data_IF_298733134380
#
_entry.id   IF_298733134380
#
_cell.length_a   1.000
_cell.length_b   1.000
_cell.length_c   1.000
_cell.angle_alpha   90.00
_cell.angle_beta   90.00
_cell.angle_gamma   90.00
#
_symmetry.space_group_name_H-M   'P 1'
#
loop_
_entity.id
_entity.type
_entity.pdbx_description
1 polymer ?
#
# COMPACT_ATOMS: atom_id res chain seq x y z
N UNK A 1 -5.69 -10.56 1.09
CA UNK A 1 -5.99 -9.43 2.28
C UNK A 1 -7.43 -10.11 2.55
N UNK A 2 -8.10 -9.84 1.87
CA UNK A 2 -9.80 -10.06 3.04
C UNK A 2 -10.03 -11.68 2.82
N UNK A 3 -9.06 -12.37 3.38
CA UNK A 3 -9.59 -14.10 3.65
C UNK A 3 -10.16 -14.02 4.91
N UNK A 4 -9.79 -13.17 6.02
CA UNK A 4 -10.25 -12.91 7.01
C UNK A 4 -12.13 -12.26 7.43
N UNK A 5 -11.96 -11.93 6.31
CA UNK A 5 -12.89 -11.29 6.83
C UNK A 5 -14.63 -11.98 5.88
N UNK A 6 -13.46 -12.15 4.25
CA UNK A 6 -14.94 -13.17 3.57
C UNK A 6 -15.18 -14.15 4.00
N UNK A 7 -14.64 -14.99 4.83
CA UNK A 7 -14.70 -16.32 5.60
C UNK A 7 -16.52 -16.10 6.57
N UNK A 8 -16.00 -15.45 7.81
CA UNK A 8 -17.67 -14.83 8.61
C UNK A 8 -18.39 -14.70 7.19
N UNK A 9 -18.48 -13.61 6.47
CA UNK A 9 -19.06 -13.41 5.45
C UNK A 9 -20.14 -14.21 4.62
N UNK A 10 -19.39 -15.54 4.73
CA UNK A 10 -19.75 -16.57 3.88
C UNK A 10 -21.32 -17.49 4.12
N UNK A 11 -21.26 -16.90 5.62
CA UNK A 11 -22.70 -17.88 5.75
C UNK A 11 -23.76 -16.90 5.72
N UNK A 12 -23.86 -15.80 4.57
CA UNK A 12 -24.88 -14.69 4.53
C UNK A 12 -25.61 -15.35 3.46
N UNK A 13 -26.47 -14.66 3.39
CA UNK A 13 -27.30 -15.02 1.46
C UNK A 13 -27.23 -14.63 0.51
N UNK A 14 -25.86 -13.84 0.56
CA UNK A 14 -24.89 -12.78 -0.51
C UNK A 14 -23.97 -13.33 -1.15
N UNK A 15 -23.73 -13.89 -2.56
CA UNK A 15 -22.81 -14.31 -2.90
C UNK A 15 -21.54 -12.83 -3.07
N UNK A 16 -20.58 -13.85 -3.03
CA UNK A 16 -18.60 -12.87 -2.16
C UNK A 16 -18.28 -12.39 -3.57
N UNK A 17 -17.85 -11.56 -3.94
CA UNK A 17 -16.99 -11.83 -5.33
C UNK A 17 -15.74 -10.88 -4.69
N UNK A 18 -14.41 -11.37 -4.44
CA UNK A 18 -13.32 -10.39 -4.49
C UNK A 18 -12.47 -10.84 -5.50
N UNK A 19 -12.25 -9.95 -6.45
CA UNK A 19 -10.93 -9.92 -7.40
C UNK A 19 -9.93 -9.83 -6.62
N UNK A 20 -8.99 -9.65 -7.34
CA UNK A 20 -7.56 -9.36 -8.21
C UNK A 20 -7.75 -7.80 -8.57
N UNK A 21 -7.33 -7.25 -7.99
CA UNK A 21 -7.59 -5.68 -9.11
C UNK A 21 -6.03 -5.78 -10.08
N UNK A 22 -6.46 -5.03 -11.51
CA UNK A 22 -5.33 -4.93 -12.41
C UNK A 22 -4.05 -4.35 -11.66
N UNK A 23 -2.76 -5.72 -11.93
CA UNK A 23 -1.87 -5.27 -11.12
C UNK A 23 -1.15 -5.80 -10.02
N UNK A 24 -2.26 -6.86 -9.63
CA UNK A 24 -1.91 -7.57 -8.67
C UNK A 24 -1.82 -8.60 -8.96
N UNK A 25 -1.33 -9.86 -8.19
CA UNK A 25 -1.37 -11.29 -7.93
C UNK A 25 -1.70 -11.67 -8.66
N UNK A 26 -2.84 -12.95 -9.02
CA UNK A 26 -2.71 -13.19 -10.56
C UNK A 26 -3.19 -12.45 -12.12
N UNK A 27 -3.38 -10.99 -11.88
CA UNK A 27 -4.16 -10.19 -12.76
C UNK A 27 -2.82 -10.05 -13.89
N UNK A 28 -3.27 -9.81 -14.63
CA UNK A 28 -2.38 -8.31 -15.68
C UNK A 28 -1.51 -7.44 -15.00
N UNK A 29 -0.12 -7.29 -15.36
CA UNK A 29 0.79 -6.30 -15.07
C UNK A 29 0.94 -5.40 -16.38
N UNK A 30 0.10 -4.54 -16.74
CA UNK A 30 0.66 -3.70 -18.42
C UNK A 30 1.22 -2.86 -17.81
N UNK A 31 2.36 -2.31 -18.22
CA UNK A 31 3.59 -1.33 -18.42
C UNK A 31 2.89 -0.32 -18.88
N UNK A 32 1.92 0.05 -19.41
CA UNK A 32 1.24 1.37 -20.28
C UNK A 32 0.21 1.64 -18.62
N UNK A 33 0.62 2.99 -18.19
CA UNK A 33 0.06 3.43 -16.87
C UNK A 33 -1.32 3.89 -17.44
N UNK A 34 -1.46 3.94 -18.39
CA UNK A 34 -3.39 4.45 -19.09
C UNK A 34 -4.26 3.11 -18.85
N UNK A 35 -3.90 1.67 -18.83
CA UNK A 35 -4.50 1.03 -18.22
C UNK A 35 -5.32 0.83 -17.23
N UNK A 36 -4.20 1.50 -16.06
CA UNK A 36 -4.88 2.02 -14.64
C UNK A 36 -5.67 3.09 -14.42
N UNK A 37 -6.27 3.14 -15.19
CA UNK A 37 -7.66 4.54 -15.09
C UNK A 37 -8.53 3.95 -13.98
N UNK A 38 -9.08 4.55 -13.89
CA UNK A 38 -10.23 4.59 -12.90
C UNK A 38 -11.67 4.03 -13.53
N UNK A 39 -11.93 4.71 -14.77
CA UNK A 39 -13.23 4.24 -15.31
C UNK A 39 -12.46 3.10 -16.31
N UNK A 40 -11.35 2.69 -16.59
CA UNK A 40 -11.49 1.26 -17.13
C UNK A 40 -11.57 0.05 -15.87
N UNK A 41 -11.07 0.49 -14.86
CA UNK A 41 -10.95 -0.70 -13.80
C UNK A 41 -12.17 -0.19 -13.21
N UNK A 42 -12.92 0.44 -12.97
CA UNK A 42 -14.65 0.09 -12.65
C UNK A 42 -15.13 -0.38 -14.20
N UNK A 43 -15.19 -0.34 -15.11
CA UNK A 43 -15.91 -1.41 -16.20
C UNK A 43 -15.22 -2.69 -15.89
N UNK A 44 -14.12 -3.00 -15.82
CA UNK A 44 -13.72 -4.22 -15.21
C UNK A 44 -14.65 -5.32 -14.23
N UNK A 45 -14.47 -3.93 -13.59
CA UNK A 45 -15.62 -4.81 -12.47
C UNK A 45 -17.08 -4.93 -12.44
N UNK A 46 -17.56 -4.37 -13.38
CA UNK A 46 -18.66 -4.11 -13.77
C UNK A 46 -18.99 -5.49 -14.86
N UNK A 47 -18.23 -5.97 -15.65
CA UNK A 47 -17.54 -7.12 -16.45
C UNK A 47 -17.48 -8.26 -15.70
N UNK A 48 -17.08 -7.97 -14.78
CA UNK A 48 -16.89 -9.30 -13.26
C UNK A 48 -18.60 -9.81 -12.66
N UNK A 49 -18.70 -9.03 -12.18
CA UNK A 49 -19.81 -8.99 -11.65
C UNK A 49 -21.13 -9.35 -12.74
N UNK A 50 -21.42 -9.01 -13.98
CA UNK A 50 -21.90 -9.26 -14.88
C UNK A 50 -21.76 -11.35 -15.53
N UNK A 51 -20.35 -11.37 -15.39
CA UNK A 51 -20.30 -12.66 -15.68
C UNK A 51 -20.40 -13.67 -14.47
N UNK A 52 -20.73 -13.17 -13.27
CA UNK A 52 -21.10 -13.65 -12.46
C UNK A 52 -22.90 -13.55 -12.10
N UNK A 53 -23.23 -12.73 -13.30
CA UNK A 53 -24.82 -12.93 -12.91
C UNK A 53 -25.35 -12.14 -12.40
N UNK A 54 -24.96 -11.12 -12.05
CA UNK A 54 -25.30 -10.56 -10.89
C UNK A 54 -25.73 -8.96 -11.70
N UNK A 55 -26.77 -7.87 -11.13
CA UNK A 55 -27.11 -6.72 -11.63
C UNK A 55 -26.85 -5.98 -10.25
N UNK A 56 -26.53 -6.09 -8.82
CA UNK A 56 -26.63 -4.99 -8.28
C UNK A 56 -25.56 -5.67 -7.20
N UNK A 57 -24.50 -4.76 -6.46
CA UNK A 57 -23.56 -4.95 -5.24
C UNK A 57 -23.60 -4.02 -4.32
N UNK A 58 -23.29 -4.49 -3.54
CA UNK A 58 -22.53 -3.58 -1.82
C UNK A 58 -20.95 -3.88 -2.42
N UNK A 59 -20.54 -2.52 -2.88
CA UNK A 59 -18.89 -1.73 -3.17
C UNK A 59 -18.19 -1.60 -1.62
N UNK A 60 -17.32 -3.19 -1.31
CA UNK A 60 -16.48 -2.77 -0.13
C UNK A 60 -14.95 -2.75 -0.79
N UNK A 61 -14.33 -1.38 -0.32
CA UNK A 61 -12.78 -1.74 -0.47
C UNK A 61 -12.45 -1.40 0.55
N UNK A 62 -10.52 -1.07 0.87
CA UNK A 62 -9.94 -0.64 1.38
C UNK A 62 -8.64 -0.10 1.12
N UNK A 63 -7.91 0.97 1.43
CA UNK A 63 -6.94 1.59 0.82
C UNK A 63 -7.16 1.80 -0.33
N UNK A 64 -6.25 1.46 -1.52
CA UNK A 64 -6.50 1.78 -2.37
C UNK A 64 -7.73 1.03 -3.30
N UNK A 65 -8.14 0.11 -2.59
CA UNK A 65 -9.76 -0.83 -3.01
C UNK A 65 -10.66 -0.03 -2.33
N UNK A 66 -10.77 1.20 -1.19
CA UNK A 66 -11.86 2.67 -1.29
C UNK A 66 -12.00 3.38 -2.14
N UNK A 67 -10.72 3.83 -2.99
CA UNK A 67 -10.62 4.00 -3.98
C UNK A 67 -11.50 3.72 -5.14
N UNK A 68 -11.15 2.31 -5.49
CA UNK A 68 -11.90 1.33 -6.63
C UNK A 68 -13.24 1.18 -6.26
N UNK A 69 -13.56 0.94 -5.22
CA UNK A 69 -15.08 0.83 -4.69
C UNK A 69 -15.67 2.41 -4.99
N UNK A 70 -15.05 3.37 -4.56
CA UNK A 70 -16.09 4.69 -4.64
C UNK A 70 -15.89 4.96 -5.88
N UNK A 71 -14.80 4.68 -7.25
CA UNK A 71 -15.01 4.65 -8.45
C UNK A 71 -16.49 4.11 -9.09
N UNK A 72 -16.71 2.37 -8.49
CA UNK A 72 -17.48 1.83 -9.44
C UNK A 72 -18.66 2.66 -9.09
N UNK A 73 -18.72 2.81 -7.77
CA UNK A 73 -20.04 3.85 -7.36
C UNK A 73 -20.62 4.96 -8.08
N UNK A 74 -19.38 5.81 -8.05
CA UNK A 74 -19.51 7.09 -9.25
C UNK A 74 -19.67 6.75 -10.72
N UNK A 75 -18.70 6.05 -10.90
CA UNK A 75 -19.48 5.20 -12.71
C UNK A 75 -20.48 4.80 -12.62
N UNK A 76 -20.58 4.07 -12.08
CA UNK A 76 -22.32 3.08 -11.96
C UNK A 76 -22.83 2.71 -10.60
N UNK A 77 -23.11 4.20 -11.04
CA UNK A 77 -24.44 4.39 -9.69
C UNK A 77 -25.59 3.75 -9.29
N UNK A 78 -26.14 3.40 -10.51
CA UNK A 78 -27.24 2.39 -10.74
C UNK A 78 -26.55 0.57 -10.52
N UNK A 79 -25.61 0.58 -10.42
CA UNK A 79 -25.49 -0.79 -10.18
C UNK A 79 -24.86 -0.95 -8.38
N UNK A 80 -24.46 0.18 -7.65
CA UNK A 80 -24.05 -0.27 -6.63
C UNK A 80 -24.91 0.65 -5.60
N UNK A 81 -25.70 -0.93 -4.29
CA UNK A 81 -26.71 -0.13 -3.81
C UNK A 81 -26.03 0.04 -2.08
N UNK A 82 -25.04 0.07 -1.86
CA UNK A 82 -24.34 0.45 -1.03
C UNK A 82 -22.54 0.64 -1.75
N UNK A 83 -22.19 1.36 0.08
CA UNK A 83 -20.50 1.43 -0.57
C UNK A 83 -20.11 1.86 1.10
N UNK A 84 -19.06 0.37 1.15
CA UNK A 84 -18.26 0.91 2.85
C UNK A 84 -16.79 1.18 2.04
N UNK A 85 -16.06 1.95 2.75
CA UNK A 85 -14.83 2.17 2.74
C UNK A 85 -14.01 1.93 3.91
N UNK A 86 -12.63 1.34 3.93
CA UNK A 86 -11.86 1.09 4.89
C UNK A 86 -10.81 1.99 5.02
N UNK A 87 -10.56 2.66 6.04
CA UNK A 87 -9.28 3.36 6.49
C UNK A 87 -9.41 4.66 5.22
N UNK A 88 -9.63 4.63 4.23
CA UNK A 88 -9.77 5.91 2.59
C UNK A 88 -11.02 6.33 2.69
N UNK A 89 -11.06 8.17 2.89
CA UNK A 89 -12.64 8.31 2.99
C UNK A 89 -13.10 8.33 1.70
N UNK A 90 -14.46 8.62 1.41
CA UNK A 90 -14.96 8.66 0.16
C UNK A 90 -14.34 9.54 -0.87
N UNK A 91 -13.72 9.90 -1.91
CA UNK A 91 -12.97 10.36 -2.18
C UNK A 91 -13.59 10.80 -3.50
N UNK A 92 -14.43 12.07 -3.59
CA UNK A 92 -15.12 12.55 -5.35
C UNK A 92 -14.14 12.86 -6.32
N UNK A 93 -14.22 12.69 -7.69
CA UNK A 93 -14.03 12.82 -8.87
C UNK A 93 -13.38 13.74 -9.34
N UNK A 94 -11.89 13.72 -9.07
CA UNK A 94 -10.83 15.00 -9.33
C UNK A 94 -10.94 15.57 -10.67
N UNK A 95 -11.37 17.03 -10.36
CA UNK A 95 -11.07 17.37 -11.91
C UNK A 95 -9.70 18.17 -12.13
N UNK A 96 -8.78 18.10 -11.42
CA UNK A 96 -7.44 18.61 -11.92
C UNK A 96 -6.72 17.47 -11.29
N UNK A 97 -5.36 17.11 -12.15
CA UNK A 97 -4.20 15.96 -12.21
C UNK A 97 -3.74 16.46 -10.56
N UNK A 98 -3.62 15.13 -9.83
CA UNK A 98 -2.66 15.26 -8.42
C UNK A 98 -1.49 15.74 -8.79
N UNK A 99 -0.85 16.86 -7.79
CA UNK A 99 0.01 17.39 -6.93
C UNK A 99 0.72 17.11 -6.11
N UNK A 100 1.74 15.90 -6.03
CA UNK A 100 2.40 15.33 -4.91
C UNK A 100 3.53 16.27 -4.34
N UNK A 101 3.72 17.99 -5.07
CA UNK A 101 4.41 18.34 -4.42
C UNK A 101 3.73 19.31 -3.65
N UNK A 102 2.24 19.93 -3.70
CA UNK A 102 1.01 20.53 -2.85
C UNK A 102 0.96 19.55 -1.74
N UNK A 103 0.92 18.15 -2.34
CA UNK A 103 0.21 17.28 -1.08
C UNK A 103 1.29 17.13 -0.03
N UNK A 104 2.77 17.37 -0.41
CA UNK A 104 4.21 17.05 0.79
C UNK A 104 3.74 18.52 1.29
N UNK A 105 3.53 19.53 0.87
CA UNK A 105 3.68 20.78 1.38
C UNK A 105 2.39 20.92 2.59
N UNK A 106 1.05 20.32 2.18
CA UNK A 106 0.25 20.69 2.71
C UNK A 106 0.22 19.76 4.02
N UNK A 107 0.09 18.34 3.74
CA UNK A 107 0.86 17.61 4.62
C UNK A 107 1.97 17.79 5.76
N UNK A 108 2.93 18.21 5.63
CA UNK A 108 3.86 19.24 6.28
C UNK A 108 3.38 20.47 7.17
N UNK A 109 2.83 21.17 6.50
CA UNK A 109 1.81 22.49 7.12
C UNK A 109 1.24 21.74 8.39
N UNK A 110 0.33 20.45 8.16
CA UNK A 110 -0.75 20.07 8.70
C UNK A 110 -0.29 19.23 10.04
N UNK A 111 0.84 18.35 9.36
CA UNK A 111 1.13 17.29 10.46
C UNK A 111 2.52 17.14 10.79
N UNK A 112 3.55 18.20 10.54
CA UNK A 112 4.96 18.63 10.52
C UNK A 112 5.76 17.78 9.81
N UNK A 113 4.86 16.93 8.40
CA UNK A 113 5.56 16.07 8.23
C UNK A 113 4.98 15.66 6.32
N UNK A 114 6.20 15.37 5.29
CA UNK A 114 5.14 15.13 4.22
C UNK A 114 5.06 13.50 3.99
N UNK A 115 3.93 13.35 4.47
CA UNK A 115 3.21 12.21 4.55
C UNK A 115 3.27 11.04 2.85
N UNK A 116 3.71 11.34 1.88
CA UNK A 116 4.04 10.91 0.19
C UNK A 116 5.32 11.11 0.01
N UNK A 117 6.06 11.62 0.80
CA UNK A 117 7.94 11.77 0.05
C UNK A 117 8.26 10.48 -0.73
N UNK A 118 8.05 9.50 -0.32
CA UNK A 118 8.22 8.09 -1.10
C UNK A 118 7.81 7.99 -2.29
N UNK A 119 6.73 8.52 -3.04
CA UNK A 119 6.01 8.70 -4.12
C UNK A 119 7.72 9.42 -5.06
N UNK A 120 8.28 10.07 -4.67
CA UNK A 120 9.28 10.50 -5.59
C UNK A 120 10.27 9.70 -6.21
N UNK A 121 10.28 8.29 -5.37
CA UNK A 121 11.00 7.24 -5.40
C UNK A 121 10.48 6.30 -6.09
N UNK A 122 8.57 5.77 -5.91
CA UNK A 122 8.08 5.16 -6.86
C UNK A 122 7.51 5.53 -7.93
N UNK A 123 7.62 6.52 -8.07
CA UNK A 123 7.27 7.21 -9.64
C UNK A 123 8.56 7.50 -10.53
N UNK A 124 9.83 7.80 -9.51
CA UNK A 124 10.98 7.49 -10.89
C UNK A 124 11.62 6.60 -11.64
N UNK A 125 12.33 6.55 -12.61
CA UNK A 125 12.77 5.83 -13.90
C UNK A 125 13.71 4.74 -13.22
N UNK A 126 14.32 5.14 -12.04
CA UNK A 126 14.98 4.77 -10.92
C UNK A 126 14.71 3.75 -9.96
N UNK A 127 13.49 4.01 -9.83
CA UNK A 127 12.28 3.75 -8.28
C UNK A 127 12.41 2.53 -8.19
N UNK A 128 12.49 1.16 -9.08
CA UNK A 128 12.80 -0.49 -9.27
C UNK A 128 13.77 -1.05 -8.62
N UNK A 129 14.82 -0.31 -9.26
CA UNK A 129 16.01 -0.56 -8.71
C UNK A 129 16.70 0.05 -7.68
N UNK A 130 16.23 1.37 -7.13
CA UNK A 130 16.33 1.58 -5.34
C UNK A 130 15.43 0.83 -4.39
N UNK A 131 14.43 0.43 -4.32
CA UNK A 131 13.77 -0.29 -4.02
C UNK A 131 14.41 -1.98 -3.77
N UNK A 132 14.96 -2.29 -4.63
CA UNK A 132 15.51 -3.61 -5.12
C UNK A 132 16.99 -3.77 -4.42
N UNK A 133 17.59 -2.78 -4.14
CA UNK A 133 19.11 -2.34 -3.64
C UNK A 133 18.31 -2.21 -2.41
N UNK A 134 17.59 -1.82 -1.84
CA UNK A 134 16.90 -1.28 -0.28
C UNK A 134 16.32 -2.61 0.20
N UNK A 135 15.62 -3.26 -0.28
CA UNK A 135 14.64 -4.66 -0.22
C UNK A 135 14.26 -4.70 1.45
N UNK A 136 15.91 -5.16 1.95
CA UNK A 136 15.77 -5.34 3.76
C UNK A 136 15.44 -4.29 4.54
N UNK A 137 15.69 -3.30 4.10
CA UNK A 137 15.60 -1.72 4.82
C UNK A 137 14.10 -1.53 4.86
N UNK A 138 13.54 -1.40 3.22
CA UNK A 138 12.25 -1.26 3.44
C UNK A 138 11.18 -2.22 3.90
N UNK A 139 11.65 -3.62 4.05
CA UNK A 139 10.70 -4.28 5.31
C UNK A 139 11.18 -4.09 6.79
N UNK A 140 12.40 -4.04 6.46
CA UNK A 140 12.36 -3.83 8.00
C UNK A 140 11.89 -2.50 8.93
N UNK A 141 11.46 -1.40 7.71
CA UNK A 141 11.37 -0.48 8.16
C UNK A 141 9.31 -0.62 8.17
N UNK A 142 8.94 -1.68 7.45
CA UNK A 142 7.55 -1.56 7.15
C UNK A 142 7.27 -2.75 8.95
N UNK A 143 8.07 -3.88 8.97
CA UNK A 143 7.75 -4.34 10.41
C UNK A 143 8.81 -3.85 11.60
N UNK A 144 9.27 -2.87 11.96
CA UNK A 144 10.17 -1.97 12.84
C UNK A 144 9.33 -1.32 13.45
N UNK A 145 9.42 -1.39 15.02
CA UNK A 145 8.99 -0.41 16.23
C UNK A 145 8.94 0.48 15.72
N UNK A 146 8.35 1.73 16.78
CA UNK A 146 8.60 3.53 16.92
C UNK A 146 8.33 3.46 15.41
N UNK A 147 8.85 4.90 14.69
CA UNK A 147 8.52 5.69 14.03
C UNK A 147 9.15 5.25 12.58
N UNK A 148 9.41 4.29 12.70
CA UNK A 148 10.42 3.34 11.46
C UNK A 148 9.76 3.84 10.10
N UNK A 149 8.86 3.72 9.99
CA UNK A 149 7.81 3.63 8.50
C UNK A 149 7.98 5.44 8.57
N UNK A 150 7.53 5.71 8.94
CA UNK A 150 7.43 7.51 8.97
C UNK A 150 8.98 8.06 8.63
N UNK A 151 10.09 7.59 9.24
CA UNK A 151 11.27 8.22 8.92
C UNK A 151 11.59 7.60 7.69
N UNK A 152 11.39 6.41 7.32
CA UNK A 152 11.75 5.81 5.59
C UNK A 152 10.86 6.37 4.40
N UNK A 153 9.73 6.75 4.86
CA UNK A 153 8.92 7.18 3.87
C UNK A 153 8.33 8.18 3.51
N UNK A 154 8.38 9.21 5.07
CA UNK A 154 8.35 10.72 5.12
C UNK A 154 9.57 11.34 5.11
N UNK A 155 10.59 10.72 4.91
CA UNK A 155 11.58 11.86 4.47
C UNK A 155 12.02 12.03 3.22
N UNK A 156 12.45 12.85 2.68
CA UNK A 156 12.73 13.09 0.99
C UNK A 156 13.98 12.78 0.85
N UNK A 157 14.16 12.01 -0.22
CA UNK A 157 15.12 11.18 -0.39
C UNK A 157 15.74 9.67 0.52
N UNK A 158 15.20 9.17 1.84
CA UNK A 158 15.67 8.56 2.39
C UNK A 158 15.59 7.06 2.07
N UNK A 159 14.93 6.73 1.34
CA UNK A 159 14.48 6.04 0.44
C UNK A 159 15.57 5.31 -0.83
N UNK A 160 15.68 6.56 -1.31
CA UNK A 160 17.19 6.46 -2.08
C UNK A 160 18.68 6.23 -1.89
N UNK A 161 18.87 6.56 0.07
CA UNK A 161 20.11 6.67 0.64
C UNK A 161 20.09 4.96 0.84
N UNK A 162 21.53 4.46 0.21
CA UNK A 162 21.72 2.55 0.71
C UNK A 162 22.38 3.26 1.59
N UNK A 163 21.70 2.92 2.82
CA UNK A 163 22.30 2.84 4.49
C UNK A 163 21.88 1.28 5.17
N UNK A 164 22.77 0.69 5.85
CA UNK A 164 23.20 -0.65 6.55
C UNK A 164 22.23 0.15 8.01
N UNK A 165 20.46 -0.28 7.43
CA UNK A 165 20.51 -0.45 9.22
C UNK A 165 20.63 -1.22 10.12
N UNK A 166 22.29 -0.38 10.81
CA UNK A 166 22.60 -1.75 12.13
C UNK A 166 21.47 -2.03 13.38
N UNK A 167 20.52 -3.25 13.45
CA UNK A 167 19.69 -3.64 14.18
C UNK A 167 18.14 -3.08 14.24
N UNK A 168 17.00 -3.68 13.69
CA UNK A 168 16.12 -3.22 14.01
C UNK A 168 15.85 -5.00 14.29
N UNK A 169 14.93 -4.88 15.69
CA UNK A 169 14.69 -6.18 16.71
C UNK A 169 12.83 -6.43 15.85
N UNK A 170 13.65 -7.35 15.41
CA UNK A 170 12.50 -7.78 14.26
C UNK A 170 11.99 -8.92 15.38
N UNK A 171 10.89 -8.27 16.30
CA UNK A 171 9.97 -9.81 17.29
C UNK A 171 8.92 -10.54 16.47
N UNK A 172 9.49 -11.09 15.81
CA UNK A 172 8.71 -12.43 15.71
C UNK A 172 7.33 -12.22 14.74
N UNK A 173 6.89 -12.10 13.24
CA UNK A 173 6.06 -12.56 12.72
C UNK A 173 5.92 -14.16 12.35
N UNK A 174 5.56 -14.50 13.65
CA UNK A 174 5.93 -15.93 13.40
C UNK A 174 4.61 -17.05 14.25
N UNK A 175 3.70 -16.49 13.60
CA UNK A 175 2.39 -17.86 14.58
C UNK A 175 1.37 -18.05 13.28
N UNK A 176 2.35 -19.12 12.40
CA UNK A 176 1.66 -20.01 11.24
C UNK A 176 2.71 -20.02 10.08
N UNK A 177 3.84 -19.70 10.30
CA UNK A 177 4.39 -20.59 8.93
C UNK A 177 5.61 -21.40 9.95
N UNK A 178 5.58 -22.78 9.54
CA UNK A 178 6.41 -23.61 9.88
C UNK A 178 7.71 -23.46 10.42
N UNK A 179 8.20 -24.32 11.50
CA UNK A 179 9.50 -24.12 12.17
C UNK A 179 10.50 -24.20 10.72
N UNK A 180 11.14 -23.61 10.52
CA UNK A 180 12.79 -23.62 10.08
C UNK A 180 13.43 -22.17 10.50
N UNK A 181 14.36 -22.58 11.52
CA UNK A 181 15.10 -21.87 12.49
C UNK A 181 16.53 -21.15 11.72
N UNK A 182 15.90 -19.97 10.68
CA UNK A 182 17.11 -19.50 10.07
C UNK A 182 17.65 -18.52 11.41
N UNK A 183 18.47 -18.55 12.12
CA UNK A 183 19.02 -17.80 13.10
C UNK A 183 20.19 -16.71 12.24
N UNK A 184 19.93 -15.16 12.06
CA UNK A 184 20.89 -14.71 11.73
C UNK A 184 21.36 -13.86 13.37
N UNK A 185 22.47 -14.34 13.37
CA UNK A 185 23.71 -13.25 14.32
C UNK A 185 24.76 -13.35 13.80
N UNK A 186 25.55 -12.19 13.38
CA UNK A 186 26.78 -11.37 13.52
C UNK A 186 26.69 -10.26 13.49
N UNK A 187 27.65 -9.57 14.96
CA UNK A 187 28.52 -9.35 15.16
C UNK A 187 28.88 -8.02 15.31
N UNK A 188 29.36 -7.29 16.12
CA UNK A 188 29.75 -5.64 15.90
C UNK A 188 31.49 -4.82 15.41
N UNK A 189 31.26 -4.09 14.78
CA UNK A 189 32.71 -3.37 15.00
C UNK A 189 31.83 -1.58 14.86
N UNK A 190 31.80 -1.55 16.29
CA UNK A 190 31.83 0.05 16.40
C UNK A 190 33.31 0.49 16.33
N UNK A 191 34.26 1.74 15.80
CA UNK A 191 35.31 2.96 16.26
C UNK A 191 35.09 3.54 17.65
N UNK A 192 36.02 3.13 18.33
CA UNK A 192 35.90 3.90 19.78
C UNK A 192 36.00 5.35 19.60
N UNK A 193 34.84 6.10 20.17
CA UNK A 193 35.51 7.19 19.95
C UNK A 193 36.29 7.81 21.27
N UNK A 194 37.30 9.02 21.41
CA UNK A 194 37.67 8.92 22.91
C UNK A 194 36.95 9.81 23.37
N UNK A 195 36.85 9.11 24.84
CA UNK A 195 36.71 9.76 25.98
C UNK A 195 36.83 11.25 26.61
N UNK A 196 36.15 12.35 26.20
CA UNK A 196 36.96 13.83 26.64
C UNK A 196 36.73 14.03 27.97
N UNK A 197 37.80 13.76 28.75
CA UNK A 197 37.79 14.19 29.79
C UNK A 197 37.60 15.83 30.06
N UNK A 198 36.65 16.33 30.76
CA UNK A 198 36.73 17.61 31.42
C UNK A 198 35.66 18.05 31.73
#
# INVERSE_FOLDING_TARGET
MWADVAGPLRSSKYPIIVPDMLGYDGTDKPTDTSAYRWDGMAKDLIEIIEAEQHEKVVSIGHDWGSVAASRLCQHYPDRVVGLINLNVPYTPLFCQPFDLKMMNDTTKEHFGYRIFSYWEVFTADDGAEIIDKNLERLYSAMHGQGETMKDLFCTPGALREVRHFTSIRITQIAKGLHQDQTNYTVMYDLPQLPLTSN
#
